data_IF_235073783146
#
_entry.id   IF_235073783146
#
_cell.length_a   1.000
_cell.length_b   1.000
_cell.length_c   1.000
_cell.angle_alpha   90.00
_cell.angle_beta   90.00
_cell.angle_gamma   90.00
#
_symmetry.space_group_name_H-M   'P 1'
#
loop_
_entity.id
_entity.type
_entity.pdbx_description
1 polymer ?
#
# COMPACT_ATOMS: atom_id res chain seq x y z
N UNK A 1 1.26 -17.71 6.00
CA UNK A 1 1.24 -16.04 5.40
C UNK A 1 2.33 -15.07 5.85
N UNK A 2 2.63 -14.14 5.59
CA UNK A 2 3.49 -13.48 5.91
C UNK A 2 3.18 -11.78 5.97
N UNK A 3 2.88 -10.59 7.06
CA UNK A 3 2.36 -9.45 7.08
C UNK A 3 3.80 -8.78 6.55
N UNK A 4 2.95 -7.51 6.04
CA UNK A 4 4.36 -6.62 5.88
C UNK A 4 3.56 -5.45 5.69
N UNK A 5 4.25 -4.57 6.45
CA UNK A 5 3.45 -3.30 6.62
C UNK A 5 4.20 -1.80 5.80
N UNK A 6 3.71 -1.52 5.06
CA UNK A 6 3.76 -0.33 3.92
C UNK A 6 3.93 0.97 4.55
N UNK A 7 4.35 1.44 5.55
CA UNK A 7 4.21 2.73 6.09
C UNK A 7 4.49 3.87 4.87
N UNK A 8 3.93 5.39 5.08
CA UNK A 8 3.73 6.39 4.12
C UNK A 8 4.82 7.55 4.89
N UNK A 9 5.66 8.21 4.60
CA UNK A 9 6.23 8.84 5.36
C UNK A 9 6.78 10.20 4.35
N UNK A 10 6.83 11.54 4.84
CA UNK A 10 8.42 12.67 4.09
C UNK A 10 8.54 13.54 5.24
N UNK A 11 9.37 13.74 4.69
CA UNK A 11 10.40 14.74 5.58
C UNK A 11 10.78 15.93 4.58
N UNK A 12 11.24 17.26 4.91
CA UNK A 12 12.06 18.27 3.93
C UNK A 12 12.98 17.30 2.66
N UNK A 13 13.95 16.13 3.10
CA UNK A 13 14.30 16.02 2.02
C UNK A 13 13.83 14.36 1.20
N UNK A 14 12.27 14.70 1.43
CA UNK A 14 11.82 13.54 0.83
C UNK A 14 11.90 13.41 -0.86
N UNK A 15 11.62 14.39 -1.62
CA UNK A 15 11.31 14.93 -2.80
C UNK A 15 12.78 16.06 -3.52
N UNK A 16 14.11 15.97 -2.87
CA UNK A 16 15.33 16.66 -3.55
C UNK A 16 15.54 15.94 -4.80
N UNK A 17 15.57 14.78 -4.93
CA UNK A 17 15.49 14.20 -6.06
C UNK A 17 14.71 14.27 -7.03
N UNK A 18 13.53 15.27 -7.05
CA UNK A 18 12.82 14.87 -7.95
C UNK A 18 12.27 16.32 -8.67
N UNK A 19 12.64 16.46 -10.20
CA UNK A 19 12.20 17.46 -10.59
C UNK A 19 10.94 18.36 -10.73
N UNK A 20 10.16 17.24 -10.81
CA UNK A 20 8.56 17.99 -10.81
C UNK A 20 7.98 17.67 -9.94
N UNK A 21 7.95 18.08 -8.62
CA UNK A 21 6.79 17.35 -7.45
C UNK A 21 5.50 17.94 -7.55
N UNK A 22 4.95 16.79 -7.68
CA UNK A 22 2.63 17.16 -7.62
C UNK A 22 2.51 17.95 -6.75
N UNK A 23 1.65 19.00 -6.83
CA UNK A 23 1.52 19.50 -5.98
C UNK A 23 0.40 18.90 -4.55
N UNK A 24 -0.21 18.06 -4.76
CA UNK A 24 -0.36 16.97 -3.53
C UNK A 24 0.68 16.59 -2.64
N UNK A 25 2.27 16.33 -2.79
CA UNK A 25 3.14 16.13 -2.48
C UNK A 25 3.57 17.15 -1.83
N UNK A 26 3.78 18.45 -2.88
CA UNK A 26 4.20 20.12 -2.21
C UNK A 26 3.54 20.21 -1.00
N UNK A 27 1.85 20.06 -1.48
CA UNK A 27 1.40 20.10 0.23
C UNK A 27 1.41 19.23 0.91
N UNK A 28 2.17 17.93 1.30
CA UNK A 28 2.32 17.44 2.33
C UNK A 28 3.14 17.82 2.79
N UNK A 29 4.48 18.16 1.88
CA UNK A 29 5.98 18.78 2.40
C UNK A 29 5.50 20.72 3.32
N UNK A 30 4.59 21.33 3.26
CA UNK A 30 4.45 22.43 3.70
C UNK A 30 3.33 22.61 4.67
N UNK A 31 2.96 21.48 5.07
CA UNK A 31 2.11 21.27 5.92
C UNK A 31 1.99 19.95 6.97
N UNK A 32 3.17 19.56 6.51
CA UNK A 32 3.72 18.57 7.34
C UNK A 32 2.85 17.04 7.37
N UNK A 33 2.24 17.04 6.62
CA UNK A 33 1.47 15.96 6.40
C UNK A 33 2.36 14.63 6.15
N UNK A 34 1.76 13.33 7.17
CA UNK A 34 2.52 12.15 7.36
C UNK A 34 4.04 12.89 7.14
N UNK A 35 4.38 13.58 8.60
CA UNK A 35 5.89 13.67 8.56
C UNK A 35 6.19 13.02 9.14
N UNK A 36 7.88 12.28 8.98
CA UNK A 36 8.42 11.54 9.86
C UNK A 36 8.98 11.53 11.57
N UNK A 37 8.14 10.66 11.94
CA UNK A 37 8.22 10.78 13.27
C UNK A 37 7.14 11.40 14.24
N UNK A 38 6.09 11.75 13.57
CA UNK A 38 4.90 12.60 13.89
C UNK A 38 4.00 11.75 14.15
N UNK A 39 2.85 12.15 14.84
CA UNK A 39 1.60 11.11 14.86
C UNK A 39 0.81 10.68 13.57
N UNK A 40 1.06 11.39 12.96
CA UNK A 40 0.43 11.68 11.27
C UNK A 40 1.02 10.18 10.59
N UNK A 41 2.22 10.28 11.09
CA UNK A 41 2.82 8.73 10.49
C UNK A 41 2.84 7.81 11.08
N UNK A 42 2.57 7.82 11.86
CA UNK A 42 2.29 6.44 12.76
C UNK A 42 1.40 5.66 12.42
N UNK A 43 2.15 4.09 13.18
CA UNK A 43 0.62 3.11 13.17
C UNK A 43 -0.17 3.81 13.93
N UNK A 44 -1.20 3.41 13.38
CA UNK A 44 -2.66 3.16 14.07
C UNK A 44 -2.46 2.17 15.22
N UNK A 45 -2.59 2.41 17.02
CA UNK A 45 -2.61 1.63 17.74
C UNK A 45 -2.92 0.26 17.69
N UNK A 46 -4.63 0.23 17.43
CA UNK A 46 -4.35 -1.64 17.32
C UNK A 46 -4.06 -2.12 16.21
N UNK A 47 -2.97 -1.62 14.94
CA UNK A 47 -2.34 -2.39 14.38
C UNK A 47 -1.49 -2.26 14.26
N UNK A 48 -0.82 -1.92 15.04
CA UNK A 48 0.61 -2.20 15.11
C UNK A 48 1.38 -3.13 14.64
N UNK A 49 2.70 -2.74 14.06
CA UNK A 49 3.36 -4.40 13.71
C UNK A 49 3.87 -4.93 14.88
N UNK A 50 3.46 -6.60 14.88
CA UNK A 50 3.60 -7.17 15.94
C UNK A 50 5.11 -8.12 15.85
N UNK A 51 5.47 -8.53 16.70
CA UNK A 51 6.64 -9.33 16.69
C UNK A 51 6.98 -10.64 15.80
N UNK A 52 8.11 -10.22 14.86
CA UNK A 52 7.85 -11.36 13.56
C UNK A 52 7.57 -10.80 11.84
N UNK A 53 6.62 -9.54 12.06
CA UNK A 53 5.70 -8.89 11.17
C UNK A 53 6.82 -7.94 10.73
N UNK A 54 6.72 -7.58 9.09
CA UNK A 54 7.81 -7.20 8.59
C UNK A 54 7.46 -5.63 8.27
N UNK A 55 8.51 -4.45 8.88
CA UNK A 55 7.98 -3.31 8.34
C UNK A 55 9.15 -2.55 7.07
N UNK A 56 8.77 -2.38 5.81
CA UNK A 56 9.21 -2.26 4.74
C UNK A 56 9.62 -0.39 5.09
N UNK A 57 10.81 -0.11 4.67
CA UNK A 57 10.92 1.52 4.59
C UNK A 57 9.65 2.30 3.86
N UNK A 58 10.15 3.17 4.65
CA UNK A 58 8.82 4.42 4.28
C UNK A 58 9.15 4.81 2.85
N UNK A 59 7.75 4.50 2.02
CA UNK A 59 7.23 5.09 1.01
C UNK A 59 6.75 7.04 0.74
N UNK A 60 7.34 7.30 -0.09
CA UNK A 60 6.85 8.94 -0.05
C UNK A 60 5.45 9.35 -1.32
N UNK A 61 5.52 8.28 -2.11
CA UNK A 61 4.16 8.97 -3.01
C UNK A 61 3.16 7.66 -3.10
N UNK A 62 2.52 7.17 -3.94
CA UNK A 62 1.45 6.02 -4.22
C UNK A 62 2.18 4.97 -3.82
N UNK A 63 3.17 4.77 -4.69
CA UNK A 63 3.92 3.23 -4.50
C UNK A 63 4.58 2.47 -3.73
N UNK A 64 4.14 1.66 -2.79
CA UNK A 64 4.96 1.03 -1.86
C UNK A 64 6.37 0.32 -2.47
N UNK A 65 6.64 0.18 -3.73
CA UNK A 65 7.55 -0.58 -4.38
C UNK A 65 8.29 0.51 -4.32
N UNK A 66 8.15 1.69 -4.85
CA UNK A 66 9.44 2.94 -5.79
C UNK A 66 10.20 3.31 -4.65
N UNK A 67 11.53 3.34 -4.45
CA UNK A 67 12.53 4.01 -3.88
C UNK A 67 12.36 3.14 -2.40
N UNK A 68 11.67 1.93 -1.78
CA UNK A 68 11.68 0.91 -1.01
C UNK A 68 12.26 -0.07 -0.78
N UNK A 69 12.58 -0.77 0.28
CA UNK A 69 13.21 -2.43 0.24
C UNK A 69 11.60 -3.62 -0.17
N UNK A 70 10.57 -3.29 -0.33
CA UNK A 70 9.62 -4.02 -0.27
C UNK A 70 9.98 -5.19 -1.77
N UNK A 71 9.96 -4.91 -2.72
CA UNK A 71 9.84 -6.06 -3.91
C UNK A 71 11.68 -6.84 -2.92
N UNK A 72 12.67 -6.37 -2.77
CA UNK A 72 13.34 -7.42 -2.36
C UNK A 72 13.28 -8.12 -0.85
N UNK A 73 12.41 -7.95 -0.06
CA UNK A 73 11.95 -8.00 0.90
C UNK A 73 10.98 -9.81 0.44
N UNK A 74 9.84 -9.29 -0.58
CA UNK A 74 9.07 -10.14 -0.68
C UNK A 74 9.64 -11.34 -1.61
N UNK A 75 10.83 -11.15 -2.59
CA UNK A 75 11.48 -12.05 -3.24
C UNK A 75 12.63 -12.82 -2.18
N UNK A 76 13.35 -12.37 -1.30
CA UNK A 76 13.84 -12.98 -0.09
C UNK A 76 13.23 -13.93 0.49
N UNK A 77 11.65 -13.63 0.72
CA UNK A 77 10.79 -14.37 1.28
C UNK A 77 10.26 -15.74 0.47
N UNK A 78 10.45 -15.80 -0.50
CA UNK A 78 10.15 -16.75 -1.90
C UNK A 78 8.76 -16.39 -2.09
N UNK A 79 8.09 -14.57 -1.90
CA UNK A 79 6.74 -14.17 -1.85
C UNK A 79 6.47 -14.43 -3.30
N UNK A 80 5.58 -15.28 -3.71
CA UNK A 80 4.51 -15.23 -5.22
C UNK A 80 3.74 -14.39 -5.19
N UNK A 81 2.59 -14.40 -4.50
CA UNK A 81 1.12 -13.65 -4.38
C UNK A 81 1.26 -12.81 -3.31
N UNK A 82 0.89 -11.55 -3.49
CA UNK A 82 0.74 -10.57 -2.40
C UNK A 82 -0.98 -10.27 -2.39
N UNK A 83 -1.34 -10.33 -1.34
CA UNK A 83 -2.72 -9.45 -0.84
C UNK A 83 -2.84 -8.27 -0.58
N UNK A 84 -3.28 -7.19 -1.09
CA UNK A 84 -3.22 -5.80 -0.22
C UNK A 84 -5.18 -5.44 0.54
N UNK A 85 -4.11 -4.51 1.04
CA UNK A 85 -4.89 -3.99 1.94
C UNK A 85 -4.79 -2.40 2.15
N UNK A 86 -5.45 -1.98 3.31
CA UNK A 86 -5.42 -0.45 3.81
C UNK A 86 -5.73 0.92 2.82
N UNK A 87 -4.77 2.25 3.20
CA UNK A 87 -5.34 2.79 2.51
C UNK A 87 -4.34 3.95 1.70
N UNK A 88 -4.73 4.83 0.77
CA UNK A 88 -5.97 5.02 0.08
C UNK A 88 -6.20 3.79 -1.39
N UNK A 89 -7.29 3.23 -1.00
CA UNK A 89 -8.12 2.18 -2.17
C UNK A 89 -7.77 3.22 -3.74
N UNK A 90 -8.04 4.10 -3.94
CA UNK A 90 -7.75 4.12 -5.31
C UNK A 90 -5.62 5.46 -5.71
N UNK A 91 -5.35 5.41 -4.93
CA UNK A 91 -3.78 5.76 -4.59
C UNK A 91 -2.88 5.06 -4.36
N UNK A 92 -2.37 4.69 -2.81
CA UNK A 92 -1.68 3.71 -2.49
C UNK A 92 -1.70 2.05 -2.73
N UNK A 93 -2.99 1.62 -2.92
CA UNK A 93 -3.52 0.32 -2.78
C UNK A 93 -3.35 0.27 -4.34
N UNK A 94 -3.94 0.87 -5.05
CA UNK A 94 -4.17 0.92 -6.63
C UNK A 94 -2.75 0.93 -7.18
N UNK A 95 -1.86 2.29 -7.14
CA UNK A 95 -0.64 1.79 -7.48
C UNK A 95 0.72 0.86 -6.92
N UNK A 96 0.05 -0.08 -5.43
CA UNK A 96 0.81 -0.81 -5.48
C UNK A 96 1.10 -1.76 -5.76
N UNK A 97 -0.91 -2.10 -6.23
CA UNK A 97 -1.33 -3.51 -6.98
C UNK A 97 -0.88 -3.60 -8.33
N UNK A 98 -0.26 -2.26 -9.35
CA UNK A 98 -0.18 -2.20 -10.81
C UNK A 98 1.08 -2.26 -10.73
N UNK A 99 2.07 -1.86 -9.91
CA UNK A 99 3.72 -2.26 -9.67
C UNK A 99 3.53 -4.10 -9.44
N UNK A 100 2.87 -4.71 -8.73
CA UNK A 100 3.04 -5.65 -8.21
C UNK A 100 2.88 -6.87 -9.29
N UNK A 101 1.72 -6.50 -9.88
CA UNK A 101 1.38 -7.14 -11.41
C UNK A 101 2.65 -7.06 -12.45
N UNK A 102 2.85 -5.91 -12.50
CA UNK A 102 3.65 -5.36 -13.79
C UNK A 102 5.55 -6.12 -13.59
N UNK A 103 5.67 -6.19 -11.92
CA UNK A 103 6.52 -7.37 -11.67
C UNK A 103 6.76 -8.32 -11.60
N UNK A 104 5.24 -9.00 -11.59
CA UNK A 104 4.78 -10.66 -11.97
C UNK A 104 4.82 -11.60 -10.77
N UNK A 105 3.99 -10.48 -9.35
CA UNK A 105 3.30 -11.13 -8.63
C UNK A 105 1.80 -11.33 -9.18
N UNK A 106 1.37 -12.44 -8.32
CA UNK A 106 -0.20 -12.93 -8.54
C UNK A 106 -0.71 -11.93 -6.88
N UNK A 107 -2.06 -11.01 -8.07
CA UNK A 107 -1.90 -9.44 -6.82
C UNK A 107 -3.89 -9.78 -6.39
N UNK A 108 -3.85 -9.72 -5.07
CA UNK A 108 -5.47 -9.92 -4.96
C UNK A 108 -5.64 -8.69 -4.04
N UNK A 109 -6.70 -8.05 -4.35
CA UNK A 109 -7.17 -7.26 -3.79
C UNK A 109 -8.31 -7.11 -2.45
N UNK A 110 -7.83 -7.12 -1.45
CA UNK A 110 -9.22 -7.04 -0.56
C UNK A 110 -10.31 -5.87 -0.55
N UNK A 111 -11.63 -5.63 -1.18
CA UNK A 111 -12.22 -4.31 -1.44
C UNK A 111 -13.20 -4.33 -0.18
N UNK A 112 -13.23 -4.98 1.18
CA UNK A 112 -13.93 -4.69 2.13
C UNK A 112 -12.65 -4.19 3.52
N UNK A 113 -11.63 -4.16 2.78
CA UNK A 113 -10.19 -4.20 3.49
C UNK A 113 -9.85 -2.68 3.05
N UNK A 114 -9.86 -2.06 2.27
CA UNK A 114 -9.53 -0.45 1.75
C UNK A 114 -10.78 0.66 2.06
N UNK A 115 -10.01 1.52 2.19
CA UNK A 115 -10.98 3.01 2.08
C UNK A 115 -10.47 4.01 1.61
N UNK A 116 -11.17 4.77 1.07
CA UNK A 116 -10.74 6.45 0.41
C UNK A 116 -11.32 7.27 1.15
N UNK A 117 -11.62 8.96 0.78
CA UNK A 117 -11.39 9.96 1.78
C UNK A 117 -12.83 10.54 0.85
N UNK A 118 -12.95 10.06 -0.61
CA UNK A 118 -14.23 10.17 -1.15
C UNK A 118 -14.80 8.53 -1.88
N UNK A 119 -15.98 8.66 -1.65
CA UNK A 119 -16.95 7.38 -2.15
C UNK A 119 -16.66 6.89 -3.80
N UNK A 120 -16.73 8.19 -4.37
CA UNK A 120 -16.27 8.02 -6.02
C UNK A 120 -15.05 7.68 -6.12
N UNK A 121 -13.91 7.87 -5.34
CA UNK A 121 -12.39 7.46 -5.67
C UNK A 121 -12.44 5.92 -5.27
N UNK A 122 -13.04 5.72 -3.88
CA UNK A 122 -13.04 4.40 -3.13
C UNK A 122 -14.14 3.34 -4.29
N UNK A 123 -15.16 3.96 -4.89
CA UNK A 123 -15.92 2.93 -5.80
C UNK A 123 -15.03 3.14 -7.37
N UNK A 124 -14.76 3.91 -7.52
CA UNK A 124 -13.74 3.55 -8.75
C UNK A 124 -12.65 2.63 -9.33
N UNK A 125 -12.29 2.89 -7.74
CA UNK A 125 -10.95 1.72 -6.98
C UNK A 125 -11.44 0.31 -7.30
N UNK A 126 -12.80 -0.05 -6.48
CA UNK A 126 -13.40 -1.24 -6.59
C UNK A 126 -13.75 -1.82 -7.82
N UNK A 127 -14.69 -1.25 -8.46
CA UNK A 127 -15.58 -1.27 -9.64
C UNK A 127 -14.54 -1.53 -11.06
N UNK A 128 -13.96 -0.72 -11.15
CA UNK A 128 -13.01 -0.59 -12.39
C UNK A 128 -11.43 -0.61 -12.11
N UNK A 129 -10.64 -0.39 -11.39
CA UNK A 129 -9.24 -0.61 -11.25
C UNK A 129 -8.75 -2.11 -10.26
N UNK A 130 -9.36 -2.39 -9.85
CA UNK A 130 -8.93 -3.86 -9.11
C UNK A 130 -9.26 -4.71 -10.13
N UNK A 131 -10.66 -4.53 -10.46
CA UNK A 131 -10.61 -5.79 -11.74
C UNK A 131 -9.72 -5.74 -12.88
N UNK A 132 -8.89 -4.81 -13.26
CA UNK A 132 -8.30 -4.59 -13.86
C UNK A 132 -6.69 -4.87 -13.68
N UNK A 133 -6.71 -4.71 -12.74
CA UNK A 133 -5.04 -5.36 -12.08
C UNK A 133 -5.01 -6.22 -11.13
N UNK A 134 -6.39 -6.84 -10.47
CA UNK A 134 -5.90 -7.50 -9.41
C UNK A 134 -6.06 -9.06 -10.08
N UNK A 135 -5.26 -10.27 -10.05
CA UNK A 135 -5.79 -11.83 -10.26
C UNK A 135 -7.47 -11.74 -9.66
N UNK A 136 -7.45 -11.48 -8.34
CA UNK A 136 -8.50 -11.60 -7.58
C UNK A 136 -9.03 -10.24 -7.07
N UNK A 137 -10.37 -9.89 -6.84
CA UNK A 137 -11.02 -9.21 -5.74
C UNK A 137 -12.21 -9.62 -5.25
N UNK A 138 -11.52 -9.94 -3.77
CA UNK A 138 -12.08 -10.29 -2.57
C UNK A 138 -12.56 -9.72 -1.50
N UNK A 139 -13.46 -10.34 -0.67
CA UNK A 139 -13.87 -9.63 0.88
C UNK A 139 -12.88 -10.59 1.43
N UNK A 140 -12.94 -9.88 2.88
CA UNK A 140 -11.76 -10.44 3.58
C UNK A 140 -12.63 -12.07 4.10
N UNK A 141 -13.67 -12.42 3.77
CA UNK A 141 -14.19 -13.76 4.37
C UNK A 141 -14.18 -14.41 2.83
N UNK A 142 -14.23 -13.92 1.81
CA UNK A 142 -13.91 -14.91 0.76
C UNK A 142 -12.68 -15.13 0.26
N UNK A 143 -11.61 -14.43 0.85
CA UNK A 143 -10.46 -14.94 1.00
C UNK A 143 -9.83 -15.81 2.29
N UNK A 144 -10.37 -15.60 3.58
CA UNK A 144 -10.02 -16.35 4.51
C UNK A 144 -10.87 -17.89 4.46
N UNK A 145 -11.91 -17.77 3.42
CA UNK A 145 -12.34 -18.74 3.01
C UNK A 145 -11.20 -20.08 2.20
N UNK A 146 -10.68 -19.28 0.95
CA UNK A 146 -10.14 -19.80 -0.08
C UNK A 146 -8.48 -20.23 0.86
N UNK A 147 -8.21 -19.91 1.97
CA UNK A 147 -7.13 -19.92 2.55
C UNK A 147 -6.83 -21.51 3.09
N UNK A 148 -7.70 -20.84 3.52
CA UNK A 148 -8.32 -22.60 4.36
C UNK A 148 -8.70 -23.40 4.48
N UNK A 149 -9.15 -23.57 2.71
CA UNK A 149 -9.55 -24.63 2.01
C UNK A 149 -8.27 -25.30 1.53
N UNK A 150 -6.86 -25.29 1.39
CA UNK A 150 -5.75 -25.54 1.06
C UNK A 150 -4.97 -26.28 2.69
#
# INVERSE_FOLDING_TARGET
MKIFFSPHGVDEHSFDDVPHVHPRFQFGIDNQVFWKGSHGADFFAPLRPQAGETIISQHRMFDSFIGTDLEQQLRANGIEKVVLAGLTSQTCVEGTGRHALETGFHVTFLKDAVADFTELAHRAAIDVSYPTFGHEVLTIDEFLNAVVAV
#
